data_IF_729504285615
#
_entry.id   IF_729504285615
#
_cell.length_a   1.000
_cell.length_b   1.000
_cell.length_c   1.000
_cell.angle_alpha   90.00
_cell.angle_beta   90.00
_cell.angle_gamma   90.00
#
_symmetry.space_group_name_H-M   'P 1'
#
loop_
_entity.id
_entity.type
_entity.pdbx_description
1 polymer ?
#
# COMPACT_ATOMS: atom_id res chain seq x y z
N UNK A 1 -1.02 -12.35 0.02
CA UNK A 1 -2.51 -13.29 -0.85
C UNK A 1 -3.01 -14.09 -0.33
N UNK A 2 -2.33 -15.08 -0.47
CA UNK A 2 -3.23 -16.63 0.54
C UNK A 2 -3.36 -16.81 2.07
N UNK A 3 -2.92 -15.84 3.01
CA UNK A 3 -2.43 -16.04 4.14
C UNK A 3 -3.83 -15.51 4.70
N UNK A 4 -4.54 -15.77 5.63
CA UNK A 4 -6.11 -15.53 5.86
C UNK A 4 -5.50 -13.90 6.40
N UNK A 5 -6.65 -12.91 6.18
CA UNK A 5 -6.32 -11.98 6.86
C UNK A 5 -6.15 -12.20 8.70
N UNK A 6 -6.63 -12.97 8.86
CA UNK A 6 -6.71 -13.19 10.79
C UNK A 6 -5.32 -13.37 10.88
N UNK A 7 -4.25 -13.86 10.40
CA UNK A 7 -2.42 -14.09 10.19
C UNK A 7 -1.43 -13.10 9.56
N UNK A 8 -2.31 -12.49 8.51
CA UNK A 8 -1.50 -11.10 7.62
C UNK A 8 -2.17 -10.00 7.81
N UNK A 9 -2.30 -9.35 9.05
CA UNK A 9 -2.45 -7.92 9.06
C UNK A 9 -1.48 -7.14 9.06
N UNK A 10 -1.33 -5.91 8.74
CA UNK A 10 -0.32 -4.76 8.49
C UNK A 10 0.69 -4.79 9.21
N UNK A 11 0.87 -4.92 10.10
CA UNK A 11 2.10 -5.22 11.49
C UNK A 11 2.98 -6.30 10.99
N UNK A 12 2.12 -7.49 11.10
CA UNK A 12 2.35 -8.94 10.66
C UNK A 12 3.26 -9.28 8.91
N UNK A 13 2.48 -8.32 8.16
CA UNK A 13 2.57 -8.46 6.74
C UNK A 13 4.18 -6.87 6.55
N UNK A 14 4.25 -6.48 7.34
CA UNK A 14 4.98 -5.29 7.23
C UNK A 14 6.61 -5.94 8.21
N UNK A 15 6.83 -7.24 9.09
CA UNK A 15 7.60 -7.91 9.36
C UNK A 15 7.73 -8.69 8.67
N UNK A 16 6.83 -9.50 7.71
CA UNK A 16 7.56 -10.09 6.94
C UNK A 16 8.14 -9.80 5.58
N UNK A 17 7.30 -8.92 5.09
CA UNK A 17 8.74 -7.90 4.17
C UNK A 17 9.76 -7.61 4.68
N UNK A 18 9.95 -6.92 5.97
CA UNK A 18 11.34 -6.67 6.24
C UNK A 18 12.04 -7.64 6.31
N UNK A 19 11.57 -9.32 7.35
CA UNK A 19 12.87 -10.16 7.15
C UNK A 19 13.56 -10.35 6.12
N UNK A 20 11.91 -10.73 4.85
CA UNK A 20 12.60 -11.08 3.67
C UNK A 20 13.50 -9.94 2.76
N UNK A 21 13.06 -8.58 2.73
CA UNK A 21 14.03 -8.05 2.19
C UNK A 21 15.70 -7.43 2.70
N UNK A 22 15.70 -7.76 4.24
CA UNK A 22 16.94 -7.79 5.04
C UNK A 22 17.83 -9.26 4.98
N UNK A 23 17.13 -10.14 4.51
CA UNK A 23 18.05 -11.52 3.51
C UNK A 23 18.84 -11.05 2.70
N UNK A 24 18.11 -10.58 1.74
CA UNK A 24 18.67 -10.15 0.32
C UNK A 24 19.07 -8.90 0.62
N UNK A 25 19.75 -8.19 1.42
CA UNK A 25 20.49 -6.81 1.68
C UNK A 25 19.63 -5.74 1.23
N UNK A 26 18.84 -5.54 1.52
CA UNK A 26 17.64 -4.54 1.03
C UNK A 26 17.70 -3.87 2.39
N UNK A 27 17.64 -2.62 2.54
CA UNK A 27 17.18 -1.53 3.80
C UNK A 27 15.97 -1.41 3.58
N UNK A 28 15.76 -1.53 5.05
CA UNK A 28 13.85 -1.18 4.90
C UNK A 28 13.64 -0.01 6.00
N UNK A 29 12.74 0.74 5.79
CA UNK A 29 11.86 1.54 6.58
C UNK A 29 10.68 1.09 7.01
N UNK A 30 10.13 1.06 8.21
CA UNK A 30 8.84 0.85 8.77
C UNK A 30 7.90 1.66 9.40
N UNK A 31 7.15 2.36 8.95
CA UNK A 31 6.56 3.53 9.83
C UNK A 31 5.50 2.98 10.36
N UNK A 32 5.02 3.38 11.60
CA UNK A 32 3.90 2.80 12.77
C UNK A 32 3.14 3.98 12.42
N UNK A 33 1.79 3.50 13.15
CA UNK A 33 0.82 4.38 12.82
C UNK A 33 0.94 6.10 13.89
N UNK A 34 1.89 6.29 14.46
CA UNK A 34 2.23 7.15 15.29
C UNK A 34 3.30 7.94 14.42
N UNK A 35 3.65 7.32 13.86
CA UNK A 35 5.19 8.15 12.58
C UNK A 35 4.31 8.74 11.59
N UNK A 36 3.11 7.80 11.28
CA UNK A 36 2.21 8.16 9.75
C UNK A 36 1.36 9.38 10.43
N UNK A 37 0.99 9.47 11.42
CA UNK A 37 0.29 10.88 12.31
C UNK A 37 0.93 11.61 12.02
N UNK A 38 2.39 12.03 12.94
CA UNK A 38 3.13 13.03 12.88
C UNK A 38 3.84 13.16 11.54
N UNK A 39 3.45 12.23 11.02
CA UNK A 39 3.84 12.61 9.05
C UNK A 39 3.11 13.31 8.02
N UNK A 40 2.07 13.43 8.75
CA UNK A 40 0.99 13.73 8.08
C UNK A 40 0.39 13.27 7.07
N UNK A 41 0.71 11.52 7.09
CA UNK A 41 0.08 10.96 5.89
C UNK A 41 -1.53 10.38 6.40
N UNK A 42 -2.52 11.13 6.22
CA UNK A 42 -3.87 11.31 6.33
C UNK A 42 -4.79 10.30 5.90
N UNK A 43 -4.20 10.26 4.66
CA UNK A 43 -5.21 9.09 3.53
C UNK A 43 -4.89 7.89 4.62
N UNK A 44 -3.33 7.34 4.73
CA UNK A 44 -3.12 6.18 5.21
C UNK A 44 -4.31 5.82 6.47
N UNK A 45 -3.90 6.85 8.20
CA UNK A 45 -4.49 6.95 8.91
C UNK A 45 -5.73 6.72 8.66
N UNK A 46 -6.61 7.76 7.89
CA UNK A 46 -7.91 7.96 7.62
C UNK A 46 -8.51 6.65 7.75
N UNK A 47 -7.91 5.76 6.67
CA UNK A 47 -8.63 4.30 6.07
C UNK A 47 -8.58 3.37 7.24
N UNK A 48 -6.63 3.30 7.49
CA UNK A 48 -6.62 2.15 9.22
C UNK A 48 -6.96 2.70 10.19
N UNK A 49 -7.35 3.84 10.47
CA UNK A 49 -8.01 4.22 11.92
C UNK A 49 -9.32 3.60 12.48
N UNK A 50 -10.20 2.72 11.55
CA UNK A 50 -11.15 1.87 11.94
C UNK A 50 -10.76 0.17 12.51
N UNK A 51 -9.72 0.25 12.17
CA UNK A 51 -9.14 -1.36 12.43
C UNK A 51 -8.21 -1.35 14.06
N UNK A 52 -8.45 -2.30 14.83
CA UNK A 52 -7.82 -2.56 15.79
C UNK A 52 -6.11 -2.89 15.66
N UNK A 53 -6.23 -3.14 14.45
CA UNK A 53 -4.12 -3.52 13.76
C UNK A 53 -4.34 -2.18 13.06
N UNK A 54 -3.57 -1.45 13.43
CA UNK A 54 -2.80 0.20 13.05
C UNK A 54 -2.26 -0.24 11.84
N UNK A 55 -1.93 1.08 11.08
CA UNK A 55 -1.90 1.34 9.66
C UNK A 55 -0.47 0.99 9.82
N UNK A 56 0.65 0.40 8.43
CA UNK A 56 2.02 0.97 8.56
C UNK A 56 2.35 1.21 6.56
N UNK A 57 3.38 1.94 7.08
CA UNK A 57 4.08 2.16 5.65
C UNK A 57 5.40 1.43 5.48
N UNK A 58 5.65 0.76 4.56
CA UNK A 58 7.02 0.04 4.42
C UNK A 58 7.57 0.61 3.66
N UNK A 59 8.90 1.07 3.46
CA UNK A 59 9.93 1.36 2.38
C UNK A 59 10.98 0.29 2.54
N UNK A 60 10.75 -0.43 0.97
CA UNK A 60 12.05 -1.39 0.54
C UNK A 60 13.29 -0.69 -0.68
N UNK A 61 14.76 -0.65 0.21
CA UNK A 61 15.59 0.34 -1.42
C UNK A 61 16.60 -0.69 -1.50
N UNK A 62 16.81 -1.19 -2.77
CA UNK A 62 17.83 -1.98 -3.60
C UNK A 62 18.57 -0.77 -4.20
N UNK A 63 19.81 -0.68 -4.27
CA UNK A 63 20.60 -0.11 -4.51
C UNK A 63 21.60 -1.13 -5.59
N UNK A 64 21.11 -1.34 -6.67
CA UNK A 64 21.75 -1.93 -7.83
C UNK A 64 22.13 -1.48 -8.72
N UNK A 65 22.22 0.24 -8.71
CA UNK A 65 22.35 0.68 -10.38
C UNK A 65 24.30 1.08 -9.98
N UNK A 66 24.89 1.16 -10.84
CA UNK A 66 26.04 1.57 -10.92
C UNK A 66 26.78 3.10 -11.98
N UNK A 67 27.35 3.44 -11.22
CA UNK A 67 27.68 4.79 -12.14
C UNK A 67 27.04 6.29 -11.76
N UNK A 68 27.15 7.32 -12.63
CA UNK A 68 26.82 8.67 -12.70
C UNK A 68 25.34 8.62 -13.48
N UNK A 69 25.13 8.09 -14.16
CA UNK A 69 23.32 7.57 -14.91
C UNK A 69 22.38 6.46 -14.66
N UNK A 70 22.36 6.18 -12.97
CA UNK A 70 21.91 5.32 -12.46
C UNK A 70 20.50 5.83 -12.63
N UNK A 71 19.75 4.68 -13.20
CA UNK A 71 18.24 4.56 -13.31
C UNK A 71 17.51 4.43 -12.23
N UNK A 72 16.73 4.73 -11.78
CA UNK A 72 15.52 4.83 -10.47
C UNK A 72 14.32 4.56 -11.15
N UNK A 73 13.77 3.50 -9.89
CA UNK A 73 12.38 3.32 -10.53
C UNK A 73 11.42 3.33 -8.94
N UNK A 74 10.59 4.01 -8.80
CA UNK A 74 9.47 3.91 -7.40
C UNK A 74 8.50 2.62 -7.86
N UNK A 75 8.14 1.79 -7.30
CA UNK A 75 7.00 0.46 -7.17
C UNK A 75 6.37 1.31 -6.26
N UNK A 76 5.09 1.31 -6.46
CA UNK A 76 3.53 1.46 -5.12
C UNK A 76 3.16 0.17 -5.22
N UNK A 77 2.65 0.06 -4.22
CA UNK A 77 1.73 -1.04 -4.04
C UNK A 77 0.60 -1.40 -3.22
N UNK A 78 -0.66 -0.94 -2.96
CA UNK A 78 -2.23 -1.31 -2.50
C UNK A 78 -2.09 -2.18 -1.61
N UNK A 79 -1.36 -2.32 -0.18
CA UNK A 79 -1.79 -2.77 0.55
C UNK A 79 -2.69 -2.97 2.01
N UNK A 80 -3.61 -3.36 0.86
CA UNK A 80 -5.43 -3.48 1.99
C UNK A 80 -5.47 -4.78 2.22
N UNK A 81 -4.83 -5.06 3.32
CA UNK A 81 -4.94 -6.70 4.27
C UNK A 81 -6.29 -7.27 4.51
N UNK A 82 -7.22 -6.50 4.77
CA UNK A 82 -8.33 -6.79 4.03
C UNK A 82 -9.48 -5.61 4.35
N UNK A 83 -10.46 -5.57 3.42
CA UNK A 83 -10.96 -4.39 2.94
C UNK A 83 -12.77 -4.99 3.36
N UNK A 84 -13.43 -4.13 4.19
CA UNK A 84 -15.01 -4.98 4.47
C UNK A 84 -15.82 -3.57 3.92
N UNK A 85 -14.89 -2.64 3.04
CA UNK A 85 -15.53 -1.15 2.72
C UNK A 85 -15.65 -0.29 3.73
N UNK A 86 -15.08 -0.23 4.87
CA UNK A 86 -15.45 0.90 6.40
C UNK A 86 -17.46 0.65 6.74
N UNK A 87 -17.25 2.03 6.55
CA UNK A 87 -18.96 2.35 7.31
C UNK A 87 -19.79 2.16 5.66
N UNK A 88 -18.88 2.25 4.80
CA UNK A 88 -19.64 1.83 3.59
C UNK A 88 -19.68 0.65 2.70
N UNK A 89 -20.20 -0.18 3.72
CA UNK A 89 -19.79 -1.56 3.93
C UNK A 89 -20.01 -2.19 2.91
N UNK A 90 -19.43 -3.30 2.39
CA UNK A 90 -19.59 -4.50 1.35
C UNK A 90 -20.59 -5.14 1.54
N UNK A 91 -21.37 -5.58 0.73
CA UNK A 91 -22.37 -6.97 0.72
C UNK A 91 -21.78 -8.49 1.34
N UNK A 92 -22.13 -8.80 1.92
CA UNK A 92 -21.55 -10.50 2.09
C UNK A 92 -20.99 -11.29 1.25
N UNK A 93 -21.49 -11.30 -0.18
CA UNK A 93 -21.08 -12.06 -0.80
C UNK A 93 -19.82 -11.83 -1.38
N UNK A 94 -18.89 -12.75 -1.38
CA UNK A 94 -17.59 -12.40 -2.40
C UNK A 94 -16.42 -11.84 -1.67
N UNK A 95 -16.76 -11.06 -0.27
CA UNK A 95 -16.04 -10.57 1.22
C UNK A 95 -15.07 -11.17 1.29
N UNK A 96 -15.00 -12.36 1.42
CA UNK A 96 -13.75 -13.78 1.47
C UNK A 96 -12.69 -13.31 0.87
N UNK A 97 -13.21 -12.85 -0.64
CA UNK A 97 -11.84 -12.47 -1.06
C UNK A 97 -11.37 -11.62 -1.27
N UNK A 98 -11.98 -10.48 -0.22
CA UNK A 98 -11.08 -9.45 0.45
C UNK A 98 -9.69 -9.45 0.81
N UNK A 99 -9.12 -10.41 1.21
CA UNK A 99 -7.69 -10.98 1.26
C UNK A 99 -7.25 -10.97 0.57
N UNK A 100 -7.54 -10.83 -0.55
CA UNK A 100 -6.35 -10.11 -2.03
C UNK A 100 -6.16 -8.82 -2.18
N UNK A 101 -6.88 -7.79 -1.49
CA UNK A 101 -6.83 -6.49 -1.53
C UNK A 101 -5.61 -5.89 -1.21
N UNK A 102 -4.67 -6.80 -0.96
CA UNK A 102 -3.02 -6.29 -1.08
C UNK A 102 -2.74 -7.24 -1.90
N UNK A 103 -3.05 -7.64 -3.28
CA UNK A 103 -1.64 -8.11 -4.14
C UNK A 103 -1.25 -6.88 -4.54
N UNK A 104 -1.25 -5.93 -4.94
CA UNK A 104 -0.59 -4.84 -5.24
C UNK A 104 0.96 -4.66 -4.68
N UNK A 105 0.60 -4.88 -3.23
CA UNK A 105 1.79 -4.87 -2.28
C UNK A 105 2.77 -5.89 -2.45
N UNK A 106 1.80 -7.11 -2.66
CA UNK A 106 2.73 -8.41 -2.57
C UNK A 106 3.74 -8.69 -3.33
N UNK A 107 3.03 -8.00 -5.06
CA UNK A 107 3.56 -8.01 -6.01
C UNK A 107 4.71 -6.78 -6.07
N UNK A 108 4.63 -6.17 -5.98
CA UNK A 108 5.52 -5.02 -6.05
C UNK A 108 6.90 -5.52 -4.74
N UNK A 109 6.51 -5.80 -3.57
CA UNK A 109 7.63 -6.76 -2.20
C UNK A 109 8.69 -8.17 -3.43
N UNK A 110 7.58 -8.80 -3.61
CA UNK A 110 8.20 -9.66 -4.50
C UNK A 110 9.06 -8.99 -5.58
N UNK A 111 8.68 -8.53 -6.51
CA UNK A 111 9.81 -8.11 -7.51
C UNK A 111 11.05 -6.78 -7.13
N UNK A 112 10.66 -6.11 -5.90
CA UNK A 112 11.87 -5.82 -5.08
C UNK A 112 13.05 -7.07 -4.63
N UNK A 113 12.20 -7.93 -3.86
CA UNK A 113 13.47 -8.98 -3.61
C UNK A 113 14.06 -9.33 -5.22
N UNK A 114 13.43 -9.74 -6.53
CA UNK A 114 13.48 -10.22 -7.30
C UNK A 114 14.94 -9.72 -8.22
N UNK A 115 14.50 -8.20 -7.74
CA UNK A 115 15.26 -7.49 -8.38
C UNK A 115 16.85 -7.42 -7.88
N UNK A 116 17.04 -7.67 -6.10
CA UNK A 116 17.99 -7.49 -5.69
C UNK A 116 18.98 -8.94 -5.55
N UNK A 117 18.09 -10.34 -5.98
CA UNK A 117 18.46 -11.42 -6.18
C UNK A 117 19.21 -11.60 -7.83
N UNK A 118 18.56 -10.85 -8.35
CA UNK A 118 19.07 -11.24 -9.95
C UNK A 118 20.12 -9.77 -10.21
N UNK A 119 20.81 -9.04 -8.58
CA UNK A 119 21.76 -8.09 -9.12
C UNK A 119 21.20 -6.85 -10.02
N UNK A 120 19.77 -6.60 -10.12
CA UNK A 120 19.82 -5.95 -11.82
C UNK A 120 20.27 -4.40 -11.55
N UNK A 121 21.14 -4.20 -12.68
CA UNK A 121 21.90 -2.84 -12.58
C UNK A 121 20.66 -1.16 -12.28
N UNK A 122 19.88 -1.68 -11.47
CA UNK A 122 18.76 -0.67 -11.31
C UNK A 122 18.65 -0.02 -9.90
N UNK A 123 17.98 1.13 -9.50
CA UNK A 123 17.98 1.28 -7.90
C UNK A 123 16.61 1.07 -8.46
N UNK A 124 15.83 0.52 -7.55
CA UNK A 124 14.70 0.16 -6.93
C UNK A 124 14.17 0.57 -5.29
N UNK A 125 13.15 1.77 -5.54
CA UNK A 125 12.44 2.39 -3.84
C UNK A 125 11.09 1.28 -3.98
N UNK A 126 10.45 0.13 -2.93
CA UNK A 126 9.30 -0.25 -3.27
C UNK A 126 8.72 1.06 -1.89
N UNK A 127 7.20 1.55 -2.14
CA UNK A 127 6.64 2.23 -1.11
C UNK A 127 5.47 1.63 -1.01
N UNK A 128 5.10 1.08 0.13
CA UNK A 128 4.07 -0.24 0.80
C UNK A 128 2.91 0.54 1.57
N UNK A 129 2.21 1.58 1.15
CA UNK A 129 1.12 1.29 2.14
C UNK A 129 0.32 0.32 2.95
N UNK A 130 0.08 -0.08 3.85
CA UNK A 130 -0.57 -0.93 4.74
C UNK A 130 -1.85 -0.33 5.82
N UNK A 131 -2.96 -1.17 5.20
CA UNK A 131 -3.99 -0.59 6.34
C UNK A 131 -5.21 -1.99 6.49
N UNK A 132 -6.24 -2.04 7.02
CA UNK A 132 -7.34 -3.05 7.23
C UNK A 132 -8.44 -1.93 7.01
N UNK A 133 -9.05 -1.58 6.27
CA UNK A 133 -10.30 -1.02 6.27
C UNK A 133 -11.59 -1.64 6.79
N UNK A 134 -12.11 -1.50 8.11
CA UNK A 134 -13.21 -1.96 8.88
C UNK A 134 -13.90 -1.06 9.44
N UNK A 135 -15.45 -1.48 9.98
CA UNK A 135 -16.41 -0.16 10.40
C UNK A 135 -15.71 -0.39 12.09
N UNK A 136 -16.05 0.68 12.43
CA UNK A 136 -15.71 0.77 13.55
C UNK A 136 -16.12 2.20 14.38
N UNK A 137 -16.62 2.25 15.20
CA UNK A 137 -16.52 3.84 16.02
C UNK A 137 -15.54 4.67 16.16
N UNK A 138 -14.77 4.19 15.62
CA UNK A 138 -13.06 5.12 14.96
C UNK A 138 -12.96 5.02 13.41
N UNK A 139 -13.62 4.62 12.90
CA UNK A 139 -13.75 4.22 11.29
C UNK A 139 -14.14 5.74 10.16
N UNK A 140 -13.24 6.17 9.00
CA UNK A 140 -13.68 7.37 8.75
C UNK A 140 -15.30 7.42 7.99
N UNK A 141 -16.16 8.11 7.59
CA UNK A 141 -16.85 8.30 7.24
C UNK A 141 -16.79 8.90 6.19
N UNK A 142 -18.21 8.64 5.74
CA UNK A 142 -18.96 9.66 3.79
C UNK A 142 -18.91 10.79 5.15
N UNK A 143 -18.36 12.15 4.24
CA UNK A 143 -18.69 13.43 4.40
C UNK A 143 -16.99 13.37 5.16
N UNK A 144 -16.11 13.12 6.18
CA UNK A 144 -14.86 13.20 6.25
C UNK A 144 -14.16 13.99 5.51
N UNK A 145 -13.21 14.73 5.57
CA UNK A 145 -12.29 15.68 4.61
C UNK A 145 -10.85 14.79 5.35
N UNK A 146 -9.99 14.65 4.54
CA UNK A 146 -8.47 14.08 5.22
C UNK A 146 -7.91 15.03 4.13
N UNK A 147 -6.43 15.38 4.59
CA UNK A 147 -5.34 15.94 4.41
C UNK A 147 -4.26 14.88 4.13
N UNK A 148 -4.11 14.83 2.68
CA UNK A 148 -2.49 14.10 2.70
C UNK A 148 -1.29 14.77 2.73
N UNK A 149 -0.52 13.61 2.41
CA UNK A 149 1.56 14.18 2.69
C UNK A 149 1.76 15.26 2.01
N UNK A 150 1.44 15.57 1.43
CA UNK A 150 1.53 16.76 -0.07
C UNK A 150 0.87 18.09 0.86
N UNK A 151 -0.27 17.99 1.75
CA UNK A 151 -1.03 19.25 2.38
C UNK A 151 -2.44 19.42 1.34
N UNK A 152 -2.92 18.41 0.32
CA UNK A 152 -4.08 18.31 -0.39
C UNK A 152 -5.26 17.82 0.30
N UNK A 153 -6.47 18.35 0.09
CA UNK A 153 -7.73 17.71 1.14
C UNK A 153 -7.87 16.81 -0.26
N UNK A 154 -9.18 16.05 0.47
CA UNK A 154 -9.59 14.71 0.17
C UNK A 154 -11.34 14.64 0.85
N UNK A 155 -12.06 14.33 0.72
CA UNK A 155 -13.64 14.81 0.84
C UNK A 155 -13.69 13.22 0.85
N UNK A 156 -14.19 12.40 2.15
CA UNK A 156 -14.26 10.97 1.36
C UNK A 156 -15.81 10.92 1.00
N UNK A 157 -15.99 10.36 0.05
CA UNK A 157 -17.81 10.42 -0.44
C UNK A 157 -18.38 8.52 -0.07
N UNK A 158 -17.23 8.09 -0.08
CA UNK A 158 -17.60 6.61 -0.28
C UNK A 158 -16.08 6.03 0.95
N UNK A 159 -16.33 5.32 1.78
CA UNK A 159 -14.88 4.56 2.50
C UNK A 159 -14.99 3.53 1.91
N UNK A 160 -15.59 2.81 1.04
CA UNK A 160 -14.96 1.58 -0.12
C UNK A 160 -13.98 1.53 -1.32
N UNK A 161 -13.47 3.33 -1.07
CA UNK A 161 -12.60 3.78 -1.89
C UNK A 161 -11.80 4.22 -1.57
N UNK A 162 -11.27 3.20 -0.90
CA UNK A 162 -10.33 3.60 0.46
C UNK A 162 -8.66 3.27 -0.41
N UNK A 163 -8.45 2.47 -1.64
CA UNK A 163 -7.25 1.97 -2.15
C UNK A 163 -6.39 3.60 -2.19
N UNK A 164 -7.32 4.19 -2.93
CA UNK A 164 -6.66 5.53 -3.56
C UNK A 164 -6.16 6.13 -2.54
N UNK A 165 -6.69 6.20 -1.49
CA UNK A 165 -6.40 7.78 -0.64
C UNK A 165 -4.95 6.76 0.20
N UNK A 166 -4.67 5.86 0.06
CA UNK A 166 -3.66 5.37 0.84
C UNK A 166 -2.33 5.19 -0.04
N UNK A 167 -2.85 4.79 -1.52
CA UNK A 167 -1.90 4.87 -2.81
C UNK A 167 -1.44 6.59 -2.72
N UNK A 168 -2.23 7.42 -2.81
CA UNK A 168 -1.62 9.32 -2.43
C UNK A 168 -0.62 9.54 -1.79
N UNK A 169 -0.90 9.41 -0.66
CA UNK A 169 0.19 9.39 0.48
C UNK A 169 1.37 8.50 0.13
N UNK A 170 0.96 7.33 -0.45
CA UNK A 170 2.61 6.70 -1.00
C UNK A 170 3.24 7.21 -1.97
N UNK A 171 1.97 7.85 -3.25
CA UNK A 171 2.67 7.90 -4.37
C UNK A 171 3.11 9.71 -3.78
N UNK A 172 2.95 10.50 -3.20
CA UNK A 172 3.57 11.75 -2.51
C UNK A 172 4.99 11.17 -1.84
N UNK A 173 5.15 10.22 -1.30
CA UNK A 173 6.14 10.17 -0.30
C UNK A 173 7.66 9.09 -1.34
N UNK A 174 6.92 8.01 -2.55
CA UNK A 174 7.73 7.79 -3.32
C UNK A 174 8.36 9.11 -4.39
N UNK A 175 7.58 10.22 -4.49
CA UNK A 175 7.87 10.99 -5.33
C UNK A 175 8.93 12.00 -4.92
N UNK A 176 9.08 12.10 -3.50
CA UNK A 176 10.27 13.22 -2.52
C UNK A 176 11.71 12.23 -3.07
N UNK A 177 11.56 11.23 -3.43
CA UNK A 177 12.95 10.09 -4.21
C UNK A 177 13.43 10.67 -4.94
N UNK A 178 13.07 11.51 -5.84
CA UNK A 178 12.58 11.84 -7.60
C UNK A 178 13.39 10.53 -8.52
N UNK A 179 12.68 9.54 -8.25
CA UNK A 179 12.65 8.50 -9.76
C UNK A 179 12.26 9.36 -11.15
N UNK A 180 13.37 8.45 -11.86
CA UNK A 180 12.87 8.24 -13.26
C UNK A 180 11.46 8.09 -13.83
N UNK A 181 11.38 6.82 -13.10
CA UNK A 181 10.03 6.13 -13.18
C UNK A 181 9.02 6.08 -11.77
N UNK A 182 7.88 6.04 -11.67
CA UNK A 182 6.99 5.64 -11.01
C UNK A 182 5.54 4.57 -11.40
N UNK A 183 5.41 3.28 -10.73
CA UNK A 183 4.64 2.51 -11.22
C UNK A 183 4.09 2.13 -9.75
N UNK A 184 2.54 2.08 -10.30
CA UNK A 184 1.54 1.78 -9.22
C UNK A 184 1.05 0.19 -9.35
N UNK A 185 0.53 -0.32 -8.22
CA UNK A 185 -0.43 -1.70 -8.61
C UNK A 185 -1.05 -1.66 -7.64
N UNK A 186 -2.38 -2.14 -8.23
CA UNK A 186 -3.31 -1.99 -7.02
C UNK A 186 -4.69 -2.71 -7.46
N UNK A 187 -4.94 -3.75 -6.77
CA UNK A 187 -6.90 -3.79 -6.79
C UNK A 187 -7.61 -2.64 -6.58
N UNK A 188 -7.94 -2.25 -7.41
CA UNK A 188 -8.27 -0.78 -7.18
C UNK A 188 -9.80 -0.41 -7.15
N UNK A 189 -10.13 -1.10 -8.14
CA UNK A 189 -11.90 -1.06 -8.83
C UNK A 189 -12.42 -2.42 -8.98
N UNK A 190 -13.99 -2.23 -8.75
CA UNK A 190 -14.55 -3.67 -9.54
C UNK A 190 -14.56 -3.14 -11.41
N UNK A 191 -14.84 -2.03 -11.49
CA UNK A 191 -15.54 -1.04 -12.87
C UNK A 191 -14.14 -1.78 -14.02
N UNK A 192 -12.64 -2.34 -13.41
CA UNK A 192 -11.73 -2.65 -14.48
C UNK A 192 -12.32 -3.94 -14.35
N UNK A 193 -12.66 -4.91 -13.60
CA UNK A 193 -12.87 -5.85 -13.87
C UNK A 193 -14.51 -6.25 -14.80
N UNK A 194 -15.10 -5.28 -14.99
CA UNK A 194 -16.11 -5.10 -15.61
C UNK A 194 -15.73 -5.23 -17.15
N UNK A 195 -14.58 -4.06 -17.08
CA UNK A 195 -14.54 -3.52 -18.51
C UNK A 195 -13.70 -4.37 -18.92
N UNK A 196 -12.73 -5.41 -18.56
CA UNK A 196 -11.94 -6.18 -19.43
C UNK A 196 -11.43 -7.17 -18.63
N UNK A 197 -12.50 -7.75 -17.91
CA UNK A 197 -12.60 -9.05 -17.42
C UNK A 197 -11.70 -9.65 -16.18
N UNK A 198 -11.39 -10.80 -15.87
CA UNK A 198 -10.08 -11.73 -15.00
C UNK A 198 -9.41 -11.61 -15.26
N UNK A 199 -8.70 -11.96 -16.82
CA UNK A 199 -7.67 -12.36 -17.22
C UNK A 199 -6.57 -11.03 -17.80
N UNK A 200 -7.09 -9.84 -17.51
CA UNK A 200 -6.55 -8.66 -18.70
C UNK A 200 -6.11 -7.42 -17.49
N UNK A 201 -5.47 -6.95 -17.02
CA UNK A 201 -5.17 -5.99 -15.90
C UNK A 201 -4.79 -4.67 -16.63
N UNK A 202 -5.91 -3.64 -15.97
CA UNK A 202 -5.43 -1.89 -16.68
C UNK A 202 -4.43 -0.83 -16.52
#
# INVERSE_FOLDING_TARGET
MNTPPSHLFPAEFAKRAKALATAEGIEVEVLDEKELTKGGYGGIVGVGKGSSRPPRLVRLTYRGAKGKKAKSVALVGKGITFDTGGISIKPAGGMENMTSDMGGAAAVIAVTLLAARQQLPIDVIATVPMAENMPSSTAQRPGDVLTQLDGTTVEVINTDAEGRLILADAIVRACQDQPDYLIDTATLTGAQVVALGTRTPG
#
